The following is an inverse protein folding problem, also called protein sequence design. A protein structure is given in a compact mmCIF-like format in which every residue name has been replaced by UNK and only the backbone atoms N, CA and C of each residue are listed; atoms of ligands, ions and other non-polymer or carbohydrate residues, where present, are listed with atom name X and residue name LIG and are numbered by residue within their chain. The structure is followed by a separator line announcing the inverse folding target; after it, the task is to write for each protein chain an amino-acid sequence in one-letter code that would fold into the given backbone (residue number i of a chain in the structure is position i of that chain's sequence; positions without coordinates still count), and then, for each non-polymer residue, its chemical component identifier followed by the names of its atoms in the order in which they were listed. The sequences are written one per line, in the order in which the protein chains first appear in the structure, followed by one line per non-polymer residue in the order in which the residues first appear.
data_IF_147898582154
#
_entry.id   IF_147898582154
#
_cell.length_a   1.000
_cell.length_b   1.000
_cell.length_c   1.000
_cell.angle_alpha   90.00
_cell.angle_beta   90.00
_cell.angle_gamma   90.00
#
_symmetry.space_group_name_H-M   'P 1'
#
loop_
_entity.id
_entity.type
_entity.pdbx_description
1 polymer ?
#
# COMPACT_ATOMS: atom_id res chain seq x y z
N UNK A 1 -0.53 -4.54 -7.16
CA UNK A 1 0.13 -2.98 -6.98
C UNK A 1 -1.24 -1.50 -7.63
N UNK A 2 -0.96 -1.91 -8.61
CA UNK A 2 -1.49 -0.95 -9.82
C UNK A 2 -3.36 -0.82 -8.93
N UNK A 3 -3.72 -1.92 -8.96
CA UNK A 3 -5.50 -1.97 -7.96
C UNK A 3 -5.22 -1.19 -6.86
N UNK A 4 -4.42 -1.34 -6.30
CA UNK A 4 -4.17 -0.46 -4.92
C UNK A 4 -4.31 0.78 -5.22
N UNK A 5 -2.75 1.18 -5.80
CA UNK A 5 -2.89 2.49 -6.09
C UNK A 5 -4.00 3.26 -6.73
N UNK A 6 -5.01 2.45 -7.69
CA UNK A 6 -6.34 2.93 -7.98
C UNK A 6 -7.20 3.05 -7.11
N UNK A 7 -7.18 2.39 -6.25
CA UNK A 7 -7.87 1.96 -5.33
C UNK A 7 -9.34 1.19 -5.60
N UNK A 8 -9.29 0.08 -6.23
CA UNK A 8 -10.07 -1.13 -6.71
C UNK A 8 -10.23 -2.02 -5.54
N UNK A 9 -10.89 -1.10 -4.12
CA UNK A 9 -10.79 -2.04 -3.25
C UNK A 9 -11.32 -3.63 -3.51
N UNK A 10 -12.36 -4.34 -3.72
CA UNK A 10 -12.88 -5.10 -4.22
C UNK A 10 -12.24 -6.28 -5.40
N UNK A 11 -10.79 -5.75 -6.11
CA UNK A 11 -10.28 -6.45 -6.81
C UNK A 11 -8.67 -6.92 -5.42
N UNK A 12 -8.54 -6.00 -5.09
CA UNK A 12 -7.82 -6.07 -3.85
C UNK A 12 -7.97 -6.78 -2.84
N UNK A 13 -9.64 -6.88 -2.36
CA UNK A 13 -9.70 -8.14 -1.64
C UNK A 13 -9.86 -9.53 -2.44
N UNK A 14 -10.88 -9.34 -3.33
CA UNK A 14 -10.64 -10.79 -3.81
C UNK A 14 -8.88 -11.06 -3.93
N UNK A 15 -8.11 -10.59 -4.34
CA UNK A 15 -6.43 -11.43 -4.23
C UNK A 15 -6.62 -11.48 -3.18
N UNK A 16 -6.45 -10.73 -1.90
CA UNK A 16 -6.04 -11.33 -0.69
C UNK A 16 -6.78 -12.67 -0.21
N UNK A 17 -8.08 -12.73 -0.54
CA UNK A 17 -8.70 -13.81 -0.36
C UNK A 17 -8.24 -15.37 -1.17
N UNK A 18 -7.78 -15.28 -2.48
CA UNK A 18 -6.77 -15.87 -3.35
C UNK A 18 -5.76 -16.24 -2.70
N UNK A 19 -4.64 -15.59 -1.53
CA UNK A 19 -4.00 -15.67 -1.30
C UNK A 19 -2.70 -14.93 -2.14
N UNK A 20 -2.94 -13.93 -2.49
CA UNK A 20 -1.60 -13.77 -3.53
C UNK A 20 -0.79 -12.41 -2.35
N UNK A 21 0.34 -12.33 -2.62
CA UNK A 21 1.35 -12.24 -2.08
C UNK A 21 1.50 -10.61 -2.38
N UNK A 22 1.13 -9.51 -1.50
CA UNK A 22 1.44 -7.98 -1.66
C UNK A 22 2.70 -7.47 -0.93
N UNK A 23 3.81 -8.26 -0.56
CA UNK A 23 4.77 -7.78 -0.25
C UNK A 23 6.00 -7.82 -1.26
N UNK A 24 5.31 -8.30 -2.33
CA UNK A 24 6.23 -8.18 -3.61
C UNK A 24 6.27 -6.87 -4.42
N UNK A 25 7.76 -6.80 -4.53
CA UNK A 25 7.99 -5.31 -4.93
C UNK A 25 8.75 -5.39 -6.35
N UNK A 26 8.16 -3.78 -6.69
CA UNK A 26 8.73 -3.75 -8.55
C UNK A 26 9.73 -3.22 -8.21
N UNK A 27 10.06 -2.97 -9.85
CA UNK A 27 11.62 -2.63 -10.07
C UNK A 27 11.96 -1.89 -9.51
N UNK A 28 10.91 -1.05 -8.93
CA UNK A 28 11.29 0.51 -7.94
C UNK A 28 11.53 0.16 -6.46
N UNK A 29 11.01 -0.78 -5.99
CA UNK A 29 11.10 -1.79 -4.79
C UNK A 29 9.49 -0.84 -4.41
N UNK A 30 8.85 -0.64 -4.89
CA UNK A 30 7.17 -0.23 -4.58
C UNK A 30 6.56 -1.58 -4.13
N UNK A 31 6.08 -1.71 -3.13
CA UNK A 31 4.92 -2.65 -2.43
C UNK A 31 3.29 -2.19 -2.90
N UNK A 32 2.46 -3.19 -2.64
CA UNK A 32 1.32 -2.67 -2.33
C UNK A 32 0.90 -1.78 -1.98
N UNK A 33 1.52 -1.66 -0.45
CA UNK A 33 1.01 -0.58 0.46
C UNK A 33 1.53 0.66 0.38
N UNK A 34 2.62 0.78 -0.26
CA UNK A 34 3.38 2.10 -0.96
C UNK A 34 2.82 2.41 -1.80
N UNK A 35 2.46 1.69 -2.45
CA UNK A 35 1.33 2.54 -3.86
C UNK A 35 -0.28 3.08 -3.49
N UNK A 36 -0.99 2.27 -2.23
CA UNK A 36 -2.02 2.92 -1.75
C UNK A 36 -1.34 3.91 -1.10
N UNK A 37 -0.67 3.78 -0.26
CA UNK A 37 -0.36 4.96 0.93
C UNK A 37 0.01 6.46 -0.22
N UNK A 38 1.07 6.21 -1.09
CA UNK A 38 1.61 7.51 -2.39
C UNK A 38 0.17 7.83 -3.04
N UNK A 39 -1.11 7.45 -3.26
CA UNK A 39 -2.22 7.68 -4.08
C UNK A 39 -3.20 8.09 -2.91
N UNK A 40 -2.60 7.99 -1.73
CA UNK A 40 -4.22 8.50 -0.12
C UNK A 40 -5.43 7.24 -0.30
N UNK A 41 -5.11 6.06 -0.93
CA UNK A 41 -5.91 5.19 -0.68
C UNK A 41 -6.37 4.15 0.58
N UNK A 42 -7.09 5.05 1.59
CA UNK A 42 -7.50 4.56 2.87
C UNK A 42 -7.94 3.53 3.08
N UNK A 43 -9.12 2.78 2.37
CA UNK A 43 -9.71 1.55 2.64
C UNK A 43 -8.93 0.52 2.00
N UNK A 44 -7.82 0.85 0.96
CA UNK A 44 -7.00 -0.09 0.59
C UNK A 44 -6.11 -0.29 1.92
N UNK A 45 -5.57 0.63 1.86
CA UNK A 45 -4.04 0.40 3.01
C UNK A 45 -4.66 0.20 4.03
N UNK A 46 -6.21 0.68 4.79
CA UNK A 46 -6.90 -0.86 6.17
C UNK A 46 -7.10 -1.88 5.47
N UNK A 47 -7.33 -2.22 4.44
CA UNK A 47 -7.06 -3.51 4.25
C UNK A 47 -5.62 -4.82 3.89
N UNK A 48 -4.88 -3.78 3.46
CA UNK A 48 -3.69 -4.26 3.66
C UNK A 48 -3.09 -4.27 4.75
N UNK A 49 -3.00 -3.46 5.50
CA UNK A 49 -2.71 -3.50 6.87
C UNK A 49 -3.36 -4.62 7.71
N UNK A 50 -4.70 -4.71 7.89
CA UNK A 50 -5.63 -5.53 8.10
C UNK A 50 -4.52 -7.29 8.00
N UNK A 51 -4.09 -7.16 6.83
CA UNK A 51 -3.90 -8.20 6.51
C UNK A 51 -2.61 -8.92 6.88
N UNK A 52 -1.74 -8.13 7.49
CA UNK A 52 -0.81 -8.39 8.71
C UNK A 52 0.52 -8.62 7.85
N UNK A 53 0.89 -7.44 6.50
CA UNK A 53 2.16 -7.16 5.85
C UNK A 53 2.95 -6.35 6.70
N UNK A 54 4.12 -6.54 6.25
CA UNK A 54 5.21 -5.55 7.04
C UNK A 54 5.03 -3.67 6.59
N UNK A 55 4.74 -3.35 7.12
CA UNK A 55 4.70 -1.43 7.40
C UNK A 55 5.67 -0.83 7.12
N UNK A 56 6.81 -1.84 7.82
CA UNK A 56 8.01 -0.77 7.26
C UNK A 56 8.84 -1.26 6.82
N UNK A 57 8.74 -1.79 5.14
CA UNK A 57 8.81 -1.83 4.06
C UNK A 57 9.28 -0.50 3.28
N UNK A 58 10.98 -0.95 2.74
CA UNK A 58 11.20 0.56 2.18
C UNK A 58 11.49 0.41 0.49
N UNK A 59 11.18 1.23 -0.39
CA UNK A 59 11.46 1.19 -1.46
C UNK A 59 12.60 1.68 -2.03
N UNK A 60 13.08 1.25 -2.95
CA UNK A 60 14.81 1.83 -3.75
C UNK A 60 15.31 3.32 -3.14
N UNK A 61 14.22 3.90 -2.69
CA UNK A 61 14.58 5.36 -2.56
C UNK A 61 14.97 5.40 -1.19
N UNK A 62 14.31 4.47 -0.17
CA UNK A 62 14.49 4.06 1.44
C UNK A 62 13.10 4.77 1.84
N UNK A 63 12.33 5.23 1.24
CA UNK A 63 10.92 5.54 1.62
C UNK A 63 9.91 4.32 2.29
N UNK A 64 9.29 4.63 3.25
CA UNK A 64 8.41 3.52 4.16
C UNK A 64 6.64 4.33 3.30
N UNK A 65 6.07 3.59 3.64
CA UNK A 65 4.71 3.89 3.05
C UNK A 65 4.10 5.06 3.85
N UNK A 66 4.33 5.43 5.25
CA UNK A 66 4.55 6.53 5.92
C UNK A 66 4.96 7.75 4.71
N UNK A 67 5.98 7.87 4.74
CA UNK A 67 6.56 8.87 3.82
C UNK A 67 6.33 9.49 2.98
N UNK A 68 5.95 8.01 1.78
CA UNK A 68 4.96 8.43 0.95
C UNK A 68 4.12 8.86 0.47
N UNK A 69 2.74 8.63 1.63
CA UNK A 69 1.50 9.38 2.17
C UNK A 69 1.69 10.66 2.65
N UNK A 70 2.59 11.48 3.34
CA UNK A 70 3.02 12.43 3.50
C UNK A 70 3.77 13.11 2.14
N UNK A 71 4.58 13.10 1.66
CA UNK A 71 5.28 13.56 0.53
C UNK A 71 3.93 13.96 -0.39
N UNK A 72 3.02 12.76 -0.91
CA UNK A 72 1.77 13.50 -1.45
C UNK A 72 0.69 14.41 -1.09
N UNK A 73 0.73 14.52 0.46
CA UNK A 73 -0.01 15.24 1.60
C UNK A 73 -1.25 14.49 1.68
N UNK A 74 -1.40 12.91 1.59
CA UNK A 74 -2.15 12.16 2.31
C UNK A 74 -2.50 12.03 3.36
N UNK A 75 -2.49 12.92 4.24
CA UNK A 75 -2.32 13.09 6.19
C UNK A 75 -3.29 11.88 6.31
N UNK A 76 -4.18 11.60 6.31
CA UNK A 76 -5.56 10.86 6.70
C UNK A 76 -5.11 9.28 6.36
N UNK A 77 -4.05 9.06 6.09
CA UNK A 77 -3.69 7.22 6.14
C UNK A 77 -2.81 7.19 7.26
N UNK A 78 -2.54 8.18 7.76
CA UNK A 78 -1.57 8.56 8.62
C UNK A 78 -1.83 8.18 10.44
N UNK A 79 -3.11 8.29 10.28
CA UNK A 79 -3.53 8.59 11.47
C UNK A 79 -4.25 7.36 12.20
N UNK A 80 -3.99 5.82 11.65
CA UNK A 80 -4.39 4.80 12.38
C UNK A 80 -3.53 3.79 13.19
#
# INVERSE_FOLDING_TARGET
MEACGQGHETVVATLLEAGADFEVADSSGQTALLEACKYGRETVVSTLIGAGIDVNAKNKHGKTALMEAREHSHETVVAT
#
